data_IF_596015040094
#
_entry.id   IF_596015040094
#
_cell.length_a   1.000
_cell.length_b   1.000
_cell.length_c   1.000
_cell.angle_alpha   90.00
_cell.angle_beta   90.00
_cell.angle_gamma   90.00
#
_symmetry.space_group_name_H-M   'P 1'
#
loop_
_entity.id
_entity.type
_entity.pdbx_description
1 polymer ?
#
# COMPACT_ATOMS: atom_id res chain seq x y z
N UNK A 1 -5.97 -1.20 -11.44
CA UNK A 1 -4.92 -0.77 -11.39
C UNK A 1 -4.66 -1.02 -10.18
N UNK A 2 -4.32 -1.92 -9.81
CA UNK A 2 -3.77 -2.42 -8.19
C UNK A 2 -3.19 -0.84 -7.67
N UNK A 3 -3.79 0.23 -6.32
CA UNK A 3 -2.96 0.79 -5.65
C UNK A 3 -1.77 -0.14 -5.36
N UNK A 4 -1.14 1.08 -5.21
CA UNK A 4 0.59 0.37 -4.38
C UNK A 4 0.52 0.02 -3.45
N UNK A 5 0.91 -1.50 -2.39
CA UNK A 5 0.84 -1.83 -1.73
C UNK A 5 2.04 -0.71 -0.63
N UNK A 6 1.72 -0.21 0.46
CA UNK A 6 2.81 1.26 1.02
C UNK A 6 3.25 0.20 2.08
N UNK A 7 4.37 0.84 1.72
CA UNK A 7 5.47 0.43 3.43
C UNK A 7 4.53 1.10 5.02
N UNK A 8 4.73 -0.04 5.71
CA UNK A 8 3.91 -0.07 6.73
C UNK A 8 4.67 -0.33 7.80
N UNK A 9 5.91 -0.07 7.84
CA UNK A 9 6.81 -0.14 8.91
C UNK A 9 7.64 1.06 9.48
N UNK A 10 7.74 1.47 10.55
CA UNK A 10 8.71 2.52 11.10
C UNK A 10 7.96 3.41 11.14
N UNK A 11 6.94 3.90 11.16
CA UNK A 11 5.67 5.13 11.15
C UNK A 11 5.64 5.91 12.56
N UNK A 12 5.53 7.33 12.83
CA UNK A 12 5.10 7.97 13.89
C UNK A 12 3.99 9.02 13.33
N UNK A 13 2.74 8.73 14.02
CA UNK A 13 2.05 7.57 14.80
C UNK A 13 1.97 6.45 13.81
N UNK A 14 2.41 5.36 15.03
CA UNK A 14 2.38 3.75 14.44
C UNK A 14 1.56 3.14 13.13
N UNK A 15 1.44 2.86 12.97
CA UNK A 15 0.64 2.04 11.91
C UNK A 15 -0.51 1.72 12.71
N UNK A 16 -1.90 1.91 12.10
CA UNK A 16 -2.80 1.49 12.22
C UNK A 16 -3.30 0.08 11.77
N UNK A 17 -4.54 -0.55 12.51
CA UNK A 17 -4.92 -2.13 12.14
C UNK A 17 -6.03 -1.72 10.94
N UNK A 18 -6.28 -0.88 10.92
CA UNK A 18 -7.26 -0.36 9.40
C UNK A 18 -6.31 -0.01 8.32
N UNK A 19 -4.88 0.61 8.73
CA UNK A 19 -3.97 0.20 6.99
C UNK A 19 -3.32 -1.12 6.98
N UNK A 20 -2.89 -1.54 8.08
CA UNK A 20 -2.86 -3.22 7.71
C UNK A 20 -3.68 -4.09 6.74
N UNK A 21 -5.17 -3.66 7.31
CA UNK A 21 -5.95 -4.71 6.70
C UNK A 21 -6.40 -3.64 5.13
N UNK A 22 -6.29 -2.28 4.98
CA UNK A 22 -6.15 -2.14 3.82
C UNK A 22 -5.26 -2.65 2.84
N UNK A 23 -3.89 -2.39 3.44
CA UNK A 23 -2.97 -3.16 2.51
C UNK A 23 -2.92 -4.39 2.15
N UNK A 24 -3.48 -5.42 3.43
CA UNK A 24 -3.70 -6.78 2.71
C UNK A 24 -5.14 -6.89 1.84
N UNK A 25 -6.43 -6.08 1.62
CA UNK A 25 -7.42 -6.38 1.01
C UNK A 25 -6.20 -6.12 -0.23
N UNK A 26 -5.86 -5.03 -0.32
CA UNK A 26 -4.71 -4.54 -1.65
C UNK A 26 -4.19 -6.10 -2.40
N UNK A 27 -3.30 -6.79 -1.21
CA UNK A 27 -2.89 -7.73 -2.02
C UNK A 27 -3.81 -8.70 -2.00
N UNK A 28 -4.97 -9.01 -1.64
CA UNK A 28 -6.01 -9.96 -1.80
C UNK A 28 -6.39 -9.85 -3.08
N UNK A 29 -6.59 -8.69 -3.43
CA UNK A 29 -6.87 -8.12 -4.74
C UNK A 29 -6.19 -8.20 -5.84
N UNK A 30 -4.60 -8.12 -5.55
CA UNK A 30 -3.68 -7.95 -6.36
C UNK A 30 -3.59 -9.74 -6.80
N UNK A 31 -3.71 -10.79 -6.06
CA UNK A 31 -3.17 -11.94 -6.00
C UNK A 31 -4.25 -12.43 -7.16
N UNK A 32 -5.28 -12.42 -6.40
CA UNK A 32 -6.89 -12.69 -7.30
C UNK A 32 -7.06 -12.43 -8.38
N UNK A 33 -6.64 -11.58 -8.86
CA UNK A 33 -6.89 -10.68 -10.07
C UNK A 33 -8.29 -10.44 -9.74
N UNK A 34 -9.04 -10.12 -8.86
CA UNK A 34 -10.51 -9.66 -8.94
C UNK A 34 -10.03 -8.52 -7.72
N UNK A 35 -10.95 -7.31 -8.05
CA UNK A 35 -11.07 -5.93 -7.80
C UNK A 35 -12.80 -6.15 -6.38
N UNK A 36 -13.53 -6.88 -6.79
CA UNK A 36 -14.33 -7.20 -6.58
C UNK A 36 -15.12 -8.87 -6.26
N UNK A 37 -14.74 -9.10 -5.23
CA UNK A 37 -15.10 -10.94 -4.85
C UNK A 37 -16.89 -10.76 -5.64
N UNK A 38 -17.02 -11.84 -6.28
CA UNK A 38 -18.28 -12.70 -6.10
C UNK A 38 -19.22 -12.85 -5.07
N UNK A 39 -20.52 -12.77 -4.89
CA UNK A 39 -21.15 -13.17 -3.85
C UNK A 39 -20.58 -14.56 -2.87
N UNK A 40 -20.14 -15.69 -4.74
CA UNK A 40 -19.53 -16.82 -4.10
C UNK A 40 -18.25 -17.11 -2.93
N UNK A 41 -17.73 -15.74 -3.72
CA UNK A 41 -16.11 -16.54 -3.15
C UNK A 41 -15.91 -14.95 -2.14
N UNK A 42 -17.46 -14.05 -1.92
CA UNK A 42 -17.18 -13.44 -0.67
C UNK A 42 -16.20 -13.20 0.96
N UNK A 43 -16.84 -15.08 1.32
CA UNK A 43 -16.47 -15.39 2.53
C UNK A 43 -14.58 -15.99 2.35
N UNK A 44 -14.45 -16.51 1.25
CA UNK A 44 -13.03 -16.80 0.94
C UNK A 44 -12.13 -15.68 0.98
N UNK A 45 -12.95 -14.39 0.29
CA UNK A 45 -11.83 -13.22 0.50
C UNK A 45 -12.00 -12.54 1.68
N UNK A 46 -13.12 -12.43 2.22
CA UNK A 46 -12.86 -12.04 3.57
C UNK A 46 -11.83 -12.25 4.68
N UNK A 47 -11.87 -13.82 4.75
CA UNK A 47 -11.16 -14.83 5.70
C UNK A 47 -9.45 -14.50 5.25
N UNK A 48 -9.20 -14.63 3.55
CA UNK A 48 -8.10 -14.03 3.64
C UNK A 48 -7.42 -13.10 3.93
N UNK A 49 -8.11 -11.73 3.74
CA UNK A 49 -7.89 -10.63 4.14
C UNK A 49 -7.47 -10.53 5.48
N UNK A 50 -8.32 -11.34 6.52
CA UNK A 50 -8.01 -11.26 8.12
C UNK A 50 -7.16 -11.95 8.45
N UNK A 51 -6.69 -12.76 7.89
CA UNK A 51 -5.51 -14.23 8.40
C UNK A 51 -4.23 -13.17 7.59
N UNK A 52 -4.20 -12.44 6.59
CA UNK A 52 -2.83 -11.49 6.04
C UNK A 52 -2.98 -10.32 6.63
N UNK A 53 -3.88 -9.71 7.86
CA UNK A 53 -3.85 -8.29 8.15
C UNK A 53 -3.42 -8.90 9.42
N UNK A 54 -3.67 -10.29 10.20
CA UNK A 54 -3.41 -10.65 11.41
C UNK A 54 -1.75 -10.75 11.26
N UNK A 55 -1.51 -11.75 9.97
CA UNK A 55 0.30 -11.86 10.01
C UNK A 55 1.16 -10.78 9.45
N UNK A 56 0.36 -10.09 8.99
CA UNK A 56 1.12 -8.53 8.67
C UNK A 56 1.32 -7.92 10.35
N UNK A 57 0.33 -7.39 10.99
CA UNK A 57 0.28 -6.97 12.61
C UNK A 57 1.03 -7.63 12.91
N UNK A 58 1.91 -8.56 12.97
CA UNK A 58 2.24 -9.26 14.08
C UNK A 58 4.40 -9.38 13.70
N UNK A 59 4.49 -9.19 12.20
CA UNK A 59 5.47 -9.12 11.48
C UNK A 59 5.97 -7.59 11.93
N UNK A 60 4.99 -6.52 11.88
CA UNK A 60 5.36 -4.78 12.27
C UNK A 60 5.56 -4.95 13.39
N UNK A 61 4.66 -5.55 14.65
CA UNK A 61 5.23 -5.49 15.89
C UNK A 61 6.62 -6.55 16.24
N UNK A 62 6.83 -7.33 15.53
CA UNK A 62 8.13 -7.79 15.67
C UNK A 62 9.62 -7.25 15.16
N UNK A 63 9.18 -5.86 14.02
CA UNK A 63 10.14 -6.00 13.83
C UNK A 63 11.03 -4.78 14.34
N UNK A 64 12.14 -4.74 14.43
CA UNK A 64 13.05 -3.50 15.28
C UNK A 64 13.88 -2.88 14.38
N UNK A 65 13.95 -1.68 14.01
CA UNK A 65 14.69 -0.57 13.94
C UNK A 65 15.57 -0.10 14.17
N UNK A 66 16.83 0.64 14.37
CA UNK A 66 17.31 1.61 14.47
C UNK A 66 17.27 3.16 13.83
N UNK A 67 16.86 3.29 12.59
CA UNK A 67 16.32 4.37 12.23
C UNK A 67 15.40 4.96 12.64
N UNK A 68 15.26 6.44 12.61
CA UNK A 68 14.25 7.42 13.30
C UNK A 68 12.97 6.60 12.69
N UNK A 69 12.14 7.00 13.10
CA UNK A 69 10.54 6.92 12.34
C UNK A 69 10.13 7.77 11.25
N UNK A 70 9.16 7.85 10.54
CA UNK A 70 9.26 8.07 9.44
C UNK A 70 7.59 9.01 9.96
N UNK A 71 7.50 10.38 9.51
CA UNK A 71 6.03 11.16 9.13
C UNK A 71 5.65 10.54 7.59
N UNK A 72 3.69 10.21 8.39
CA UNK A 72 3.12 9.59 7.25
C UNK A 72 3.18 11.07 6.42
N UNK A 73 2.60 12.20 6.98
CA UNK A 73 2.89 13.68 5.74
C UNK A 73 3.93 13.85 4.90
N UNK A 74 5.01 13.82 5.23
CA UNK A 74 6.27 13.38 4.73
C UNK A 74 6.52 12.73 3.01
N UNK A 75 6.08 11.51 4.09
CA UNK A 75 5.97 10.55 2.73
C UNK A 75 4.80 10.59 1.48
N UNK A 76 3.81 10.88 2.15
CA UNK A 76 2.93 11.59 1.12
C UNK A 76 3.33 12.68 0.18
N UNK A 77 3.94 14.06 0.77
CA UNK A 77 4.76 15.14 0.20
C UNK A 77 5.53 14.44 -0.73
N UNK A 78 6.54 13.52 -0.46
CA UNK A 78 7.85 12.87 -1.23
C UNK A 78 6.64 11.91 -2.40
N UNK A 79 5.65 11.29 -1.87
CA UNK A 79 4.96 10.74 -2.76
C UNK A 79 4.60 11.57 -4.41
N UNK A 80 3.74 12.42 -3.54
CA UNK A 80 3.58 13.69 -4.67
C UNK A 80 4.38 14.29 -5.55
N UNK A 81 5.83 14.16 -5.13
CA UNK A 81 6.53 15.04 -5.51
C UNK A 81 7.29 13.91 -6.86
N UNK A 82 7.46 12.63 -6.45
CA UNK A 82 7.64 11.47 -7.44
C UNK A 82 6.53 11.61 -8.40
N UNK A 83 5.34 11.56 -8.18
CA UNK A 83 4.45 11.58 -9.45
C UNK A 83 4.51 12.81 -10.18
N UNK A 84 5.17 13.89 -10.04
CA UNK A 84 4.79 14.92 -10.12
C UNK A 84 6.40 15.02 -11.27
N UNK A 85 7.11 14.56 -11.16
CA UNK A 85 8.29 14.23 -11.53
C UNK A 85 8.62 13.05 -12.65
N UNK A 86 7.87 12.28 -12.31
CA UNK A 86 6.65 11.23 -13.67
C UNK A 86 6.13 11.72 -14.49
N UNK A 87 5.01 12.82 -13.93
CA UNK A 87 4.27 13.46 -15.18
C UNK A 87 5.23 14.81 -15.91
N UNK A 88 6.01 14.92 -15.74
CA UNK A 88 7.15 16.31 -16.70
C UNK A 88 7.94 15.50 -17.32
N UNK A 89 8.06 14.22 -16.41
CA UNK A 89 9.19 13.41 -17.81
C UNK A 89 8.34 13.07 -18.66
N UNK A 90 6.92 12.33 -18.68
CA UNK A 90 5.77 11.86 -19.59
C UNK A 90 5.71 13.09 -20.29
N UNK A 91 5.42 14.10 -20.31
CA UNK A 91 5.10 15.24 -20.94
C UNK A 91 6.41 15.72 -22.04
N UNK A 92 7.17 15.90 -21.36
CA UNK A 92 8.76 16.25 -21.96
C UNK A 92 9.00 15.72 -22.91
N UNK A 93 8.45 13.95 -22.76
CA UNK A 93 8.60 12.91 -23.96
C UNK A 93 7.48 13.15 -24.82
N UNK A 94 6.97 13.48 -24.61
CA UNK A 94 5.20 13.77 -25.53
C UNK A 94 5.70 14.79 -26.48
N UNK A 95 6.15 15.96 -26.02
CA UNK A 95 6.16 17.34 -26.45
C UNK A 95 7.79 16.94 -27.77
N UNK A 96 8.56 16.11 -26.75
CA UNK A 96 10.11 16.34 -27.86
C UNK A 96 9.61 15.19 -29.15
N UNK A 97 8.93 14.92 -29.92
CA UNK A 97 9.03 13.89 -30.72
C UNK A 97 8.04 14.57 -32.03
N UNK A 98 7.47 15.59 -31.99
CA UNK A 98 6.88 16.23 -32.83
C UNK A 98 7.21 18.09 -33.02
#
# INVERSE_FOLDING_TARGET
MCRNIRVLHNFEPQTTDDEVREAALQYVRKVSGSTHPSRANAEAFDRAVDEIAHATRHLLDGLVTNAPPKSREEEAIKGRQRHEQRMEREVRSRTATG
#
